data_IF_339513216543
#
_entry.id   IF_339513216543
#
_cell.length_a   1.000
_cell.length_b   1.000
_cell.length_c   1.000
_cell.angle_alpha   90.00
_cell.angle_beta   90.00
_cell.angle_gamma   90.00
#
_symmetry.space_group_name_H-M   'P 1'
#
loop_
_entity.id
_entity.type
_entity.pdbx_description
1 polymer ?
#
# COMPACT_ATOMS: atom_id res chain seq x y z
N UNK A 1 2.07 12.46 25.79
CA UNK A 1 1.40 11.82 24.38
C UNK A 1 1.93 10.83 24.15
N UNK A 2 1.22 9.32 23.87
CA UNK A 2 1.89 8.01 23.23
C UNK A 2 1.90 8.47 21.63
N UNK A 3 2.98 7.81 21.26
CA UNK A 3 2.99 7.82 20.05
C UNK A 3 3.30 6.48 19.09
N UNK A 4 2.42 6.20 18.70
CA UNK A 4 2.52 5.09 17.80
C UNK A 4 3.08 5.35 15.82
N UNK A 5 3.61 4.17 16.01
CA UNK A 5 3.85 4.21 14.64
C UNK A 5 3.10 3.18 13.74
N UNK A 6 2.86 3.49 12.34
CA UNK A 6 2.05 1.97 11.58
C UNK A 6 2.80 1.73 10.49
N UNK A 7 3.42 0.74 10.46
CA UNK A 7 4.57 0.58 9.73
C UNK A 7 4.23 -1.20 9.20
N UNK A 8 4.32 -1.46 7.79
CA UNK A 8 4.69 -2.59 7.26
C UNK A 8 5.62 -2.18 5.60
N UNK A 9 6.37 -3.04 5.38
CA UNK A 9 7.17 -2.88 3.92
C UNK A 9 6.09 -3.42 3.20
N UNK A 10 5.48 -4.08 3.02
CA UNK A 10 3.95 -4.31 2.30
C UNK A 10 3.23 -3.51 1.98
N UNK A 11 2.79 -3.21 0.44
CA UNK A 11 1.91 -2.51 0.14
C UNK A 11 0.18 -3.28 0.38
N UNK A 12 -1.23 -2.67 0.37
CA UNK A 12 -2.32 -2.91 0.39
C UNK A 12 -2.71 -4.16 1.97
N UNK A 13 -1.35 -3.67 3.16
CA UNK A 13 -1.96 -4.68 4.32
C UNK A 13 -2.99 -3.56 5.17
N UNK A 14 -3.03 -2.58 4.38
CA UNK A 14 -4.04 -1.76 5.63
C UNK A 14 -3.23 -0.85 6.25
N UNK A 15 -2.60 0.15 6.08
CA UNK A 15 -2.09 0.74 6.98
C UNK A 15 -2.41 1.92 7.27
N UNK A 16 -2.58 2.88 5.79
CA UNK A 16 -3.24 4.16 6.32
C UNK A 16 -4.93 3.39 6.78
N UNK A 17 -4.95 2.75 6.29
CA UNK A 17 -6.82 2.57 6.46
C UNK A 17 -6.73 2.44 8.41
N UNK A 18 -6.05 1.68 8.73
CA UNK A 18 -5.25 1.62 10.55
C UNK A 18 -5.49 2.96 10.61
N UNK A 19 -4.62 3.73 10.32
CA UNK A 19 -3.84 4.94 10.82
C UNK A 19 -5.14 5.95 11.47
N UNK A 20 -6.30 6.03 9.92
CA UNK A 20 -7.09 6.81 9.73
C UNK A 20 -8.16 6.41 10.96
N UNK A 21 -8.27 5.26 10.96
CA UNK A 21 -9.77 4.48 11.84
C UNK A 21 -9.31 4.09 13.32
N UNK A 22 -7.87 3.96 13.36
CA UNK A 22 -7.92 3.86 15.01
C UNK A 22 -7.51 5.30 15.63
N UNK A 23 -6.87 6.41 14.53
CA UNK A 23 -7.24 7.57 15.39
C UNK A 23 -8.42 8.44 15.50
N UNK A 24 -9.59 7.61 14.33
CA UNK A 24 -10.51 8.48 14.76
C UNK A 24 -11.71 7.81 15.94
N UNK A 25 -11.14 6.70 16.35
CA UNK A 25 -11.66 5.80 17.13
C UNK A 25 -11.03 6.26 18.81
N UNK A 26 -10.07 6.72 18.72
CA UNK A 26 -9.68 7.43 19.89
C UNK A 26 -10.20 8.65 20.13
N UNK A 27 -10.26 9.11 19.32
CA UNK A 27 -10.85 10.76 19.36
C UNK A 27 -12.29 10.48 20.07
N UNK A 28 -12.89 9.70 19.19
CA UNK A 28 -14.35 9.41 19.90
C UNK A 28 -14.75 8.76 21.24
N UNK A 29 -13.45 8.54 21.44
CA UNK A 29 -13.70 7.90 23.01
C UNK A 29 -12.67 8.68 23.91
N UNK A 30 -12.94 10.18 23.36
CA UNK A 30 -12.38 11.45 24.59
C UNK A 30 -10.92 11.78 24.88
N UNK A 31 -9.53 11.01 23.37
CA UNK A 31 -9.03 11.09 23.83
C UNK A 31 -8.18 12.19 22.52
N UNK A 32 -7.29 13.18 22.42
CA UNK A 32 -7.42 13.91 21.56
C UNK A 32 -6.42 13.74 20.60
N UNK A 33 -6.43 13.26 19.34
CA UNK A 33 -5.29 12.48 18.72
C UNK A 33 -4.87 13.35 17.30
N UNK A 34 -3.42 13.28 17.36
CA UNK A 34 -3.00 13.78 16.23
C UNK A 34 -2.75 12.39 15.06
N UNK A 35 -3.21 12.62 13.53
CA UNK A 35 -2.58 11.71 13.08
C UNK A 35 -1.56 12.18 12.09
N UNK A 36 -0.68 11.87 11.63
CA UNK A 36 0.80 12.74 11.02
C UNK A 36 0.48 11.72 10.00
N UNK A 37 1.08 12.13 8.56
CA UNK A 37 0.78 11.31 7.36
C UNK A 37 2.48 11.90 7.21
N UNK A 38 3.24 10.21 7.02
CA UNK A 38 4.39 10.29 7.11
C UNK A 38 4.41 9.57 5.38
N UNK A 39 3.70 9.43 4.52
CA UNK A 39 3.83 8.74 3.67
C UNK A 39 3.92 9.76 2.17
N UNK A 40 4.67 10.00 1.36
CA UNK A 40 4.73 11.31 0.11
C UNK A 40 3.50 10.86 -0.44
N UNK A 41 2.48 10.16 -0.16
CA UNK A 41 1.29 9.64 -1.77
C UNK A 41 0.49 10.46 -0.78
N UNK A 42 0.40 10.85 0.51
CA UNK A 42 -0.61 11.93 0.81
C UNK A 42 -1.79 11.16 1.33
N UNK A 43 -2.20 9.99 1.72
CA UNK A 43 -3.87 9.41 1.30
C UNK A 43 -4.28 9.27 2.85
N UNK A 44 -3.65 9.98 3.70
CA UNK A 44 -4.51 10.28 4.71
C UNK A 44 -5.59 11.57 4.72
N UNK A 45 -4.87 12.75 4.04
CA UNK A 45 -5.92 13.61 3.41
C UNK A 45 -6.16 13.11 2.43
N UNK A 46 -6.54 12.17 1.63
CA UNK A 46 -7.25 11.90 0.34
C UNK A 46 -8.63 10.77 1.13
N UNK A 47 -8.01 9.97 2.13
CA UNK A 47 -9.00 9.16 2.79
C UNK A 47 -9.92 9.80 3.75
N UNK A 48 -9.67 11.22 4.20
CA UNK A 48 -10.11 11.83 4.97
C UNK A 48 -10.91 13.22 4.09
N UNK A 49 -10.63 13.56 2.51
CA UNK A 49 -11.59 14.80 1.69
C UNK A 49 -10.74 15.59 2.54
N UNK A 50 -9.71 16.01 2.43
CA UNK A 50 -8.82 17.25 3.00
C UNK A 50 -8.54 18.11 1.33
N UNK A 51 -9.12 18.79 1.10
CA UNK A 51 -8.70 19.36 -0.22
C UNK A 51 -7.14 19.61 0.09
N UNK A 52 -6.67 18.68 -1.18
CA UNK A 52 -5.62 19.14 -1.70
C UNK A 52 -5.11 20.64 -1.72
N UNK A 53 -5.89 20.97 -2.60
CA UNK A 53 -5.79 22.75 -3.41
C UNK A 53 -5.50 23.89 -1.96
N UNK A 54 -5.90 23.43 -0.65
CA UNK A 54 -6.04 24.18 0.36
C UNK A 54 -4.59 23.98 1.46
N UNK A 55 -4.27 22.77 1.17
CA UNK A 55 -3.06 22.64 2.03
C UNK A 55 -2.10 23.34 1.77
N UNK A 56 -1.56 24.67 2.19
CA UNK A 56 -0.13 25.55 2.19
C UNK A 56 0.97 24.85 2.77
N UNK A 57 0.83 23.99 3.79
CA UNK A 57 1.47 23.57 4.20
C UNK A 57 1.29 21.92 5.15
N UNK A 58 2.71 21.77 5.20
CA UNK A 58 2.28 19.56 5.14
C UNK A 58 3.85 19.63 6.29
N UNK A 59 3.70 18.24 6.71
CA UNK A 59 4.57 17.29 7.60
C UNK A 59 6.08 18.22 7.22
N UNK A 60 6.25 17.96 5.84
CA UNK A 60 7.68 18.46 4.93
C UNK A 60 8.03 19.57 5.35
N UNK A 61 7.53 20.43 6.21
CA UNK A 61 7.71 22.02 6.17
C UNK A 61 8.06 22.10 7.36
N UNK A 62 7.36 21.08 8.90
CA UNK A 62 7.84 20.74 9.85
C UNK A 62 9.04 20.20 10.31
N UNK A 63 9.53 19.49 9.00
CA UNK A 63 10.87 18.56 9.19
C UNK A 63 12.30 18.93 8.55
N UNK A 64 11.95 19.96 7.54
CA UNK A 64 13.48 20.82 6.79
C UNK A 64 13.41 21.90 8.12
N UNK A 65 14.69 22.20 7.85
CA UNK A 65 15.45 23.48 8.63
C UNK A 65 15.36 25.04 8.13
N UNK A 66 15.32 25.96 9.27
CA UNK A 66 15.21 27.27 8.26
C UNK A 66 16.01 27.77 7.16
N UNK A 67 17.47 26.98 7.05
CA UNK A 67 18.23 27.11 5.87
C UNK A 67 17.23 26.58 4.55
N UNK A 68 16.83 25.59 4.67
CA UNK A 68 16.62 24.80 3.52
C UNK A 68 15.12 25.36 3.20
N UNK A 69 14.00 26.26 3.93
CA UNK A 69 13.27 27.06 3.70
C UNK A 69 12.39 27.23 4.53
N UNK A 70 11.23 28.06 4.51
CA UNK A 70 10.28 28.08 5.85
C UNK A 70 9.89 27.17 6.42
N UNK A 71 10.47 27.02 7.64
CA UNK A 71 9.93 25.84 8.98
C UNK A 71 8.67 26.39 9.37
N UNK A 72 8.10 25.36 9.40
CA UNK A 72 6.72 25.29 10.45
C UNK A 72 6.74 24.55 11.53
N UNK A 73 5.53 25.44 12.13
CA UNK A 73 5.37 24.44 13.75
C UNK A 73 4.48 23.27 13.37
N UNK A 74 4.69 22.05 13.94
CA UNK A 74 3.29 21.00 13.68
C UNK A 74 1.68 21.73 14.00
N UNK A 75 1.85 22.42 14.88
CA UNK A 75 0.48 23.02 15.28
C UNK A 75 0.04 24.45 14.20
N UNK A 76 0.69 24.42 13.28
CA UNK A 76 0.54 25.53 11.86
C UNK A 76 0.31 24.49 11.16
N UNK A 77 0.59 23.24 10.49
CA UNK A 77 0.37 22.79 9.21
C UNK A 77 -0.83 21.45 9.88
N UNK A 78 -1.22 21.28 10.76
CA UNK A 78 -2.75 20.31 11.37
C UNK A 78 -4.03 21.13 10.72
N UNK A 79 -4.70 20.09 10.41
CA UNK A 79 -6.25 20.01 9.55
C UNK A 79 -7.09 19.75 10.97
N UNK A 80 -7.91 20.41 11.42
CA UNK A 80 -8.80 19.75 12.05
C UNK A 80 -10.00 18.78 11.26
N UNK A 81 -10.13 17.54 11.62
CA UNK A 81 -11.20 16.46 10.91
C UNK A 81 -12.37 16.80 11.80
N UNK A 82 -12.27 16.37 12.99
CA UNK A 82 -13.13 16.25 13.86
C UNK A 82 -13.19 17.07 15.06
N UNK A 83 -14.09 16.49 16.51
CA UNK A 83 -13.57 17.23 17.34
C UNK A 83 -12.38 16.77 18.27
N UNK A 84 -11.56 16.34 18.54
CA UNK A 84 -10.05 15.85 19.06
C UNK A 84 -9.69 15.18 18.09
N UNK A 85 -9.65 15.05 17.03
CA UNK A 85 -9.10 14.72 16.01
C UNK A 85 -8.79 15.55 14.66
N UNK A 86 -7.21 15.71 14.58
CA UNK A 86 -6.27 16.31 14.05
C UNK A 86 -5.40 15.54 13.13
N UNK A 87 -5.37 16.16 11.51
CA UNK A 87 -4.54 15.70 10.75
C UNK A 87 -3.34 16.68 10.33
N UNK A 88 -2.00 16.51 10.18
CA UNK A 88 -0.92 16.61 9.71
C UNK A 88 -0.70 16.13 8.15
N UNK A 89 -0.96 16.89 7.41
CA UNK A 89 -1.11 16.07 5.67
C UNK A 89 0.07 15.92 5.29
N UNK A 90 0.56 15.36 4.17
CA UNK A 90 1.57 14.93 3.35
C UNK A 90 1.06 15.56 2.24
N UNK A 91 2.24 15.91 1.52
CA UNK A 91 2.37 15.65 -0.54
C UNK A 91 3.98 15.18 -1.01
N UNK A 92 3.69 14.98 -1.74
CA UNK A 92 4.44 14.42 -3.27
C UNK A 92 6.39 15.26 -2.41
N UNK A 93 6.42 16.89 -2.29
CA UNK A 93 7.38 17.00 -1.36
C UNK A 93 8.33 16.25 -0.35
N UNK A 94 7.40 15.66 0.30
CA UNK A 94 7.90 14.45 1.20
C UNK A 94 9.19 13.30 1.01
N UNK A 95 8.44 13.01 -0.75
CA UNK A 95 9.43 11.92 -1.21
C UNK A 95 10.85 12.65 -1.54
N UNK A 96 11.23 13.67 -1.61
CA UNK A 96 12.75 14.21 -1.82
C UNK A 96 13.12 14.49 -0.33
N UNK A 97 13.00 14.35 0.92
CA UNK A 97 13.60 14.35 2.44
C UNK A 97 14.84 13.36 2.34
N UNK A 98 14.68 12.61 2.02
CA UNK A 98 15.80 11.80 2.31
C UNK A 98 16.90 12.50 1.59
N UNK A 99 17.22 12.73 0.07
CA UNK A 99 17.78 13.12 -0.64
C UNK A 99 18.20 14.54 0.39
N UNK A 100 17.65 15.73 0.44
CA UNK A 100 17.65 16.97 1.15
C UNK A 100 18.41 16.36 2.14
N UNK A 101 18.37 15.86 3.21
CA UNK A 101 19.00 15.29 4.57
C UNK A 101 20.35 14.23 4.28
N UNK A 102 20.52 13.71 3.07
CA UNK A 102 21.65 12.93 3.33
C UNK A 102 22.77 13.43 3.67
N UNK A 103 23.44 12.50 4.77
CA UNK A 103 24.48 13.08 5.15
C UNK A 103 24.06 13.84 6.42
N UNK A 104 23.80 14.56 6.26
CA UNK A 104 23.17 15.78 7.58
C UNK A 104 23.08 15.12 9.00
N UNK A 105 23.49 15.48 10.18
CA UNK A 105 23.98 15.46 11.36
C UNK A 105 21.90 15.90 11.57
N UNK A 106 21.72 14.63 12.71
CA UNK A 106 20.69 15.13 13.16
C UNK A 106 19.06 14.83 12.27
N UNK A 107 19.34 14.04 11.56
CA UNK A 107 18.20 13.91 10.20
C UNK A 107 17.53 12.61 10.51
N UNK A 108 17.49 11.83 11.49
CA UNK A 108 16.76 10.91 12.21
C UNK A 108 15.60 11.53 12.95
N UNK A 109 16.07 12.46 13.99
CA UNK A 109 15.40 13.06 15.12
C UNK A 109 13.78 13.89 14.98
N UNK A 110 13.87 14.25 13.22
CA UNK A 110 12.90 15.85 12.75
C UNK A 110 12.12 15.21 13.32
N UNK A 111 11.39 14.75 12.93
CA UNK A 111 9.81 13.88 12.99
C UNK A 111 9.54 14.07 15.15
N UNK A 112 10.43 13.17 15.93
CA UNK A 112 10.70 13.96 17.18
C UNK A 112 10.76 15.31 17.50
N UNK A 113 11.26 15.80 17.23
CA UNK A 113 11.26 17.34 17.39
C UNK A 113 10.06 18.31 17.25
N UNK A 114 9.83 17.57 16.18
CA UNK A 114 8.11 18.27 15.65
C UNK A 114 7.36 18.40 15.95
N UNK A 115 7.66 16.68 16.63
CA UNK A 115 5.97 16.58 17.33
C UNK A 115 6.34 16.96 18.90
N UNK A 116 7.47 17.09 19.46
CA UNK A 116 7.92 17.51 20.63
C UNK A 116 7.15 19.03 21.03
N UNK A 117 7.00 20.19 19.84
CA UNK A 117 5.80 21.07 19.98
C UNK A 117 4.56 21.09 20.18
N UNK A 118 3.91 19.59 19.87
CA UNK A 118 2.62 19.80 20.22
C UNK A 118 2.15 18.76 21.40
N UNK A 119 3.39 18.36 22.02
CA UNK A 119 2.98 16.98 23.00
C UNK A 119 1.91 16.98 24.33
N UNK A 120 1.96 18.21 24.59
CA UNK A 120 0.93 19.07 25.78
C UNK A 120 -0.29 18.71 25.06
N UNK A 121 -0.52 18.84 23.98
CA UNK A 121 -2.11 19.07 23.05
C UNK A 121 -2.53 18.21 22.83
N UNK A 122 -2.04 16.91 22.54
CA UNK A 122 -2.44 15.50 21.96
C UNK A 122 -2.36 14.73 23.17
N UNK A 123 -3.22 13.90 23.36
CA UNK A 123 -2.91 12.61 24.24
C UNK A 123 -2.24 11.34 23.27
N UNK A 124 -3.05 11.21 22.26
CA UNK A 124 -2.06 10.41 20.89
C UNK A 124 -1.58 11.08 19.99
N UNK A 125 -0.35 10.52 19.33
CA UNK A 125 -0.38 10.72 18.23
C UNK A 125 0.07 9.55 16.98
N UNK A 126 -0.86 9.24 16.29
CA UNK A 126 -0.63 8.05 15.07
C UNK A 126 0.21 8.34 14.04
N UNK A 127 1.23 8.04 13.62
CA UNK A 127 1.82 8.07 12.19
C UNK A 127 2.01 6.96 11.58
N UNK A 128 1.70 7.96 10.02
CA UNK A 128 1.37 6.31 9.00
C UNK A 128 1.99 6.66 8.14
N UNK A 129 2.72 5.70 7.91
CA UNK A 129 4.28 5.17 7.90
C UNK A 129 4.17 4.88 6.22
N UNK A 130 5.15 5.52 5.10
CA UNK A 130 5.59 4.53 3.66
C UNK A 130 5.87 3.35 3.95
N UNK A 131 5.74 2.38 2.88
CA UNK A 131 5.65 1.10 2.55
C UNK A 131 7.34 0.82 2.10
N UNK A 132 8.33 1.82 2.72
CA UNK A 132 9.71 1.82 2.27
C UNK A 132 10.42 1.77 3.64
N UNK A 133 11.24 1.34 3.67
CA UNK A 133 12.60 1.04 5.41
C UNK A 133 13.31 2.70 4.73
N UNK A 134 13.19 3.72 4.67
CA UNK A 134 13.44 4.72 4.73
C UNK A 134 14.05 5.36 5.58
N UNK A 135 14.67 7.11 5.13
CA UNK A 135 14.76 8.18 6.47
C UNK A 135 13.48 8.32 6.82
N UNK A 136 12.37 8.26 6.80
CA UNK A 136 11.10 8.89 6.79
C UNK A 136 10.61 7.93 8.02
N UNK A 137 10.47 6.61 7.54
CA UNK A 137 10.38 5.62 8.35
C UNK A 137 11.28 5.61 9.73
N UNK A 138 12.58 5.62 9.32
CA UNK A 138 13.37 6.09 10.84
C UNK A 138 13.00 7.04 11.81
N UNK A 139 12.84 8.33 11.14
CA UNK A 139 12.26 9.42 11.95
C UNK A 139 11.08 8.91 12.50
N UNK A 140 9.64 7.73 12.59
CA UNK A 140 8.90 7.96 12.82
C UNK A 140 9.21 7.00 13.89
N UNK A 141 10.23 5.47 13.94
CA UNK A 141 10.73 4.96 14.67
C UNK A 141 11.54 6.18 16.47
N UNK A 142 11.92 6.87 15.79
CA UNK A 142 12.69 7.59 16.70
C UNK A 142 11.69 8.37 17.35
N UNK A 143 10.51 8.60 16.60
CA UNK A 143 9.06 9.66 17.13
C UNK A 143 8.19 8.79 18.12
N UNK A 144 8.36 7.68 17.95
CA UNK A 144 7.06 6.61 18.38
C UNK A 144 7.24 6.36 19.88
N UNK A 145 7.19 5.47 20.47
CA UNK A 145 6.88 4.76 22.12
C UNK A 145 6.46 3.06 21.37
N UNK A 146 5.86 3.29 20.39
CA UNK A 146 5.36 2.08 20.40
C UNK A 146 4.82 1.79 18.38
N UNK A 147 5.47 0.81 17.92
CA UNK A 147 4.91 0.64 16.25
C UNK A 147 3.95 -0.91 16.39
N UNK A 148 2.84 -0.73 15.62
CA UNK A 148 1.96 -1.73 14.82
C UNK A 148 1.98 -2.20 13.58
N UNK A 149 2.31 -3.35 13.20
CA UNK A 149 2.84 -3.76 12.23
C UNK A 149 1.05 -3.83 11.83
N UNK A 150 0.21 -4.09 10.88
CA UNK A 150 -0.72 -4.75 10.04
C UNK A 150 0.07 -5.69 9.22
N UNK A 151 -1.00 -7.14 9.63
CA UNK A 151 -0.69 -7.93 8.79
C UNK A 151 -1.90 -8.12 7.97
N UNK A 152 -2.23 -8.44 6.77
CA UNK A 152 -3.06 -9.01 6.27
C UNK A 152 -2.60 -10.94 6.77
N UNK A 153 -4.13 -11.72 6.78
CA UNK A 153 -4.08 -12.75 6.83
C UNK A 153 -3.89 -13.93 5.69
N UNK A 154 -3.29 -13.42 4.66
CA UNK A 154 -2.96 -13.93 3.57
C UNK A 154 -1.78 -14.87 3.33
N UNK A 155 -0.96 -15.76 2.33
CA UNK A 155 -0.44 -17.26 2.57
C UNK A 155 0.93 -16.74 2.49
N UNK A 156 1.51 -15.00 2.13
CA UNK A 156 2.87 -14.97 2.11
C UNK A 156 3.14 -13.96 3.16
N UNK A 157 2.09 -14.25 4.05
CA UNK A 157 2.24 -12.97 5.35
C UNK A 157 2.92 -13.07 5.88
N UNK A 158 3.10 -14.37 6.28
CA UNK A 158 4.27 -14.79 7.57
C UNK A 158 5.36 -14.71 7.23
N UNK A 159 5.81 -15.45 6.16
CA UNK A 159 7.45 -15.08 5.39
C UNK A 159 7.91 -13.64 5.46
N UNK A 160 6.67 -12.25 5.04
CA UNK A 160 6.78 -10.60 5.04
C UNK A 160 7.24 -10.38 6.35
N UNK A 161 5.95 -10.94 7.38
CA UNK A 161 6.44 -10.51 8.51
C UNK A 161 7.74 -10.68 9.76
N UNK A 162 7.98 -11.89 9.09
CA UNK A 162 9.39 -12.69 9.53
C UNK A 162 10.55 -11.55 9.95
N UNK A 163 10.82 -11.18 8.47
CA UNK A 163 12.10 -10.14 7.65
C UNK A 163 11.27 -8.85 8.35
N UNK A 164 10.35 -8.52 8.49
CA UNK A 164 9.74 -7.07 8.76
C UNK A 164 10.39 -6.64 10.59
N UNK A 165 9.94 -8.17 11.21
CA UNK A 165 10.30 -8.48 12.40
C UNK A 165 12.25 -8.19 12.94
N UNK A 166 12.57 -8.80 12.03
CA UNK A 166 14.47 -8.77 11.74
C UNK A 166 14.50 -7.44 11.61
N UNK A 167 13.93 -6.36 10.69
CA UNK A 167 14.35 -5.47 10.23
C UNK A 167 14.06 -4.23 11.42
N UNK A 168 12.71 -4.11 12.21
CA UNK A 168 12.52 -3.70 13.36
C UNK A 168 13.19 -3.51 14.43
N UNK A 169 14.14 -4.77 14.64
CA UNK A 169 15.01 -5.52 15.99
C UNK A 169 16.11 -4.76 15.26
N UNK A 170 16.46 -4.80 13.98
CA UNK A 170 17.93 -4.04 13.94
C UNK A 170 17.80 -2.20 14.19
N UNK A 171 16.70 -1.91 13.56
CA UNK A 171 16.29 -0.36 13.89
C UNK A 171 15.92 -0.04 14.98
N UNK A 172 15.58 -0.92 16.01
CA UNK A 172 15.10 -0.59 17.02
C UNK A 172 16.18 -0.43 17.84
N UNK A 173 17.69 -1.41 17.68
CA UNK A 173 18.84 -0.65 18.13
C UNK A 173 19.65 0.04 17.82
N UNK A 174 19.30 0.46 16.67
CA UNK A 174 20.13 1.96 16.08
C UNK A 174 19.08 3.02 16.94
N UNK A 175 18.35 3.19 16.89
CA UNK A 175 17.47 4.33 17.69
C UNK A 175 17.73 4.09 19.48
N UNK A 176 18.38 3.15 19.54
CA UNK A 176 18.95 3.56 21.24
C UNK A 176 17.98 3.63 22.60
N UNK A 177 16.96 3.51 21.89
CA UNK A 177 15.61 3.36 22.81
C UNK A 177 14.56 2.31 22.62
N UNK A 178 13.91 1.69 24.15
CA UNK A 178 13.09 0.82 24.09
C UNK A 178 11.91 1.41 23.25
N UNK A 179 11.47 0.28 21.76
CA UNK A 179 10.29 0.52 21.61
C UNK A 179 9.14 -1.12 21.33
N UNK A 180 8.42 -0.84 21.76
CA UNK A 180 7.17 -1.70 22.03
C UNK A 180 6.63 -2.25 20.68
N UNK A 181 6.57 -3.51 20.17
CA UNK A 181 6.21 -3.59 18.76
C UNK A 181 5.27 -4.80 18.91
N UNK A 182 3.82 -4.22 18.33
CA UNK A 182 2.62 -5.19 17.77
C UNK A 182 2.43 -5.67 16.39
N UNK A 183 2.19 -6.69 16.44
CA UNK A 183 1.42 -6.82 15.13
C UNK A 183 -0.44 -7.39 15.39
N UNK A 184 -0.62 -6.61 14.64
CA UNK A 184 -2.32 -6.12 14.38
C UNK A 184 -2.58 -7.22 12.74
N UNK A 185 -3.50 -8.41 13.08
CA UNK A 185 -4.12 -9.01 12.01
C UNK A 185 -5.16 -8.11 11.28
N UNK A 186 -4.80 -7.71 10.13
CA UNK A 186 -5.81 -7.30 9.31
C UNK A 186 -6.36 -8.00 7.72
N UNK A 187 -7.26 -7.68 7.30
CA UNK A 187 -8.31 -7.81 6.17
C UNK A 187 -8.65 -9.40 6.67
N UNK A 188 -9.05 -9.51 7.61
CA UNK A 188 -9.12 -11.16 7.98
C UNK A 188 -10.77 -11.48 7.35
N UNK A 189 -10.54 -12.77 6.45
CA UNK A 189 -11.83 -13.24 6.12
C UNK A 189 -12.74 -14.34 7.23
N UNK A 190 -12.71 -14.42 8.29
CA UNK A 190 -13.44 -15.61 8.74
C UNK A 190 -14.33 -16.43 7.78
N UNK A 191 -14.66 -16.25 6.43
CA UNK A 191 -14.84 -17.45 5.69
C UNK A 191 -13.77 -18.35 5.07
N UNK A 192 -12.52 -18.07 4.78
CA UNK A 192 -11.38 -18.59 4.29
C UNK A 192 -10.74 -19.77 5.13
N UNK A 193 -10.33 -20.51 5.20
CA UNK A 193 -9.79 -21.62 5.49
C UNK A 193 -8.90 -21.09 6.02
N UNK A 194 -7.54 -20.82 4.23
CA UNK A 194 -6.17 -19.95 4.59
C UNK A 194 -6.09 -18.52 5.68
N UNK A 195 -7.25 -17.95 5.58
CA UNK A 195 -7.59 -16.87 7.01
C UNK A 195 -7.60 -17.21 8.17
N UNK A 196 -7.76 -18.41 8.94
CA UNK A 196 -7.96 -19.12 10.06
C UNK A 196 -6.60 -19.69 10.06
N UNK A 197 -6.22 -20.26 9.21
CA UNK A 197 -4.69 -21.21 9.38
C UNK A 197 -3.49 -19.99 9.66
N UNK A 198 -3.58 -18.94 8.68
CA UNK A 198 -2.59 -18.08 8.87
C UNK A 198 -2.76 -17.12 10.20
N UNK A 199 -3.89 -17.09 10.76
CA UNK A 199 -3.95 -16.34 11.98
C UNK A 199 -3.97 -17.41 13.19
N UNK A 200 -3.98 -18.98 13.33
CA UNK A 200 -3.37 -20.09 13.86
C UNK A 200 -1.74 -19.56 14.25
N UNK A 201 -1.29 -19.67 12.79
CA UNK A 201 0.07 -19.61 12.67
C UNK A 201 1.05 -18.39 13.34
N UNK A 202 -0.01 -17.19 13.09
CA UNK A 202 0.53 -15.58 13.53
C UNK A 202 0.62 -15.85 15.61
N UNK A 203 -0.47 -16.92 15.87
CA UNK A 203 -0.51 -17.18 17.35
C UNK A 203 0.25 -18.04 17.51
N UNK A 204 0.52 -18.51 17.05
CA UNK A 204 1.58 -19.56 17.61
C UNK A 204 3.27 -18.98 17.47
N UNK A 205 3.64 -18.16 16.25
CA UNK A 205 5.05 -17.52 16.20
C UNK A 205 5.23 -16.51 16.39
N UNK A 206 4.19 -15.47 17.31
CA UNK A 206 4.52 -14.44 17.96
C UNK A 206 3.10 -13.83 18.61
N UNK A 207 3.30 -14.86 19.43
CA UNK A 207 2.39 -14.36 20.83
C UNK A 207 2.69 -13.46 21.64
N UNK A 208 3.97 -13.15 21.78
CA UNK A 208 4.28 -12.14 22.39
C UNK A 208 4.04 -11.03 21.62
N UNK A 209 3.90 -10.32 20.36
CA UNK A 209 3.90 -9.40 19.75
C UNK A 209 2.17 -8.93 18.95
N UNK A 210 1.34 -10.64 19.18
CA UNK A 210 0.38 -10.33 18.39
C UNK A 210 -0.30 -9.52 19.29
N UNK A 211 -1.47 -8.62 18.84
CA UNK A 211 -2.70 -7.63 19.40
C UNK A 211 -4.11 -8.72 19.35
N UNK A 212 -4.42 -8.71 20.83
CA UNK A 212 -6.01 -9.32 20.72
C UNK A 212 -7.04 -9.25 20.05
N UNK A 213 -7.36 -7.66 19.00
CA UNK A 213 -8.12 -7.14 17.96
C UNK A 213 -7.32 -7.80 17.25
N UNK A 214 -8.54 -8.09 16.15
CA UNK A 214 -8.35 -8.81 14.36
C UNK A 214 -9.19 -7.74 13.91
N UNK A 215 -8.24 -6.81 12.92
CA UNK A 215 -9.18 -5.95 11.66
C UNK A 215 -9.89 -7.16 10.84
N UNK A 216 -11.38 -7.45 10.27
CA UNK A 216 -11.77 -8.08 9.70
C UNK A 216 -12.18 -7.36 8.11
N UNK A 217 -12.38 -8.30 7.05
CA UNK A 217 -12.53 -7.76 6.16
C UNK A 217 -13.27 -7.29 5.98
N UNK A 218 -14.01 -5.65 5.51
CA UNK A 218 -14.93 -5.08 5.89
C UNK A 218 -15.05 -4.40 4.64
N UNK A 219 -15.90 -4.47 3.45
CA UNK A 219 -15.99 -3.52 2.59
C UNK A 219 -16.63 -1.72 2.69
N UNK A 220 -17.39 -1.97 4.09
CA UNK A 220 -17.54 -0.67 4.49
C UNK A 220 -16.20 0.64 4.46
N UNK A 221 -15.52 -0.35 5.12
CA UNK A 221 -13.79 0.85 5.33
C UNK A 221 -13.59 1.04 3.77
N UNK A 222 -12.92 0.36 2.83
CA UNK A 222 -13.78 0.62 1.87
C UNK A 222 -14.04 1.97 1.29
N UNK A 223 -15.43 1.70 1.22
CA UNK A 223 -16.54 2.61 0.97
C UNK A 223 -16.49 4.08 1.86
N UNK A 224 -16.03 3.85 3.09
CA UNK A 224 -15.65 4.95 3.74
C UNK A 224 -14.29 5.78 3.54
N UNK A 225 -13.35 5.05 3.22
CA UNK A 225 -12.04 6.01 2.24
C UNK A 225 -12.41 6.37 1.17
N UNK A 226 -13.36 5.94 0.23
CA UNK A 226 -14.16 6.62 -0.99
C UNK A 226 -14.90 7.37 -0.71
N UNK A 227 -15.41 7.44 -0.11
CA UNK A 227 -15.98 8.77 0.58
C UNK A 227 -15.50 9.73 1.95
N UNK A 228 -14.09 9.57 1.80
CA UNK A 228 -13.43 10.66 2.94
C UNK A 228 -13.87 10.89 3.90
N UNK A 229 -14.27 9.33 4.39
CA UNK A 229 -14.89 9.55 5.98
C UNK A 229 -14.22 8.33 6.65
N UNK A 230 -14.04 8.40 8.05
CA UNK A 230 -13.67 7.66 8.61
C UNK A 230 -14.89 6.72 9.09
N UNK A 231 -14.41 4.99 9.56
CA UNK A 231 -15.37 4.42 9.98
C UNK A 231 -16.47 4.90 11.22
N UNK A 232 -15.96 5.24 11.59
CA UNK A 232 -17.07 6.19 12.62
C UNK A 232 -18.35 6.90 12.25
N UNK A 233 -17.66 7.44 11.51
CA UNK A 233 -18.89 8.18 10.88
C UNK A 233 -19.35 7.93 9.59
N UNK A 234 -19.25 7.18 9.02
CA UNK A 234 -19.34 6.65 7.53
C UNK A 234 -20.71 5.35 7.87
N UNK A 235 -19.90 4.32 8.99
CA UNK A 235 -20.88 3.33 9.16
C UNK A 235 -20.84 3.01 10.93
N UNK A 236 -21.50 3.41 11.88
CA UNK A 236 -20.84 3.50 13.71
C UNK A 236 -21.53 2.13 14.10
N UNK A 237 -22.40 1.71 12.98
CA UNK A 237 -22.97 0.34 12.70
C UNK A 237 -22.03 -1.21 12.68
N UNK A 238 -21.08 -0.66 11.58
CA UNK A 238 -20.19 -1.71 11.06
C UNK A 238 -19.43 -3.23 11.84
N UNK A 239 -18.93 -3.72 11.15
CA UNK A 239 -17.99 -4.77 12.15
C UNK A 239 -17.09 -3.90 11.94
N UNK A 240 -16.27 -2.95 11.12
CA UNK A 240 -14.62 -2.71 10.49
C UNK A 240 -15.22 -1.72 12.38
N UNK A 241 -15.88 -0.31 12.36
CA UNK A 241 -16.47 0.14 13.59
C UNK A 241 -15.83 -0.83 14.72
N UNK A 242 -16.65 -1.63 14.98
CA UNK A 242 -16.54 -2.52 16.34
C UNK A 242 -14.89 -2.92 16.32
N UNK A 243 -14.02 -3.29 15.32
CA UNK A 243 -13.22 -3.56 15.34
C UNK A 243 -11.52 -2.53 15.49
N UNK A 244 -12.34 -1.50 15.12
CA UNK A 244 -11.35 0.25 15.45
C UNK A 244 -11.44 0.38 16.83
N UNK A 245 -12.58 0.11 17.45
CA UNK A 245 -12.43 0.77 18.55
C UNK A 245 -12.76 -0.35 19.65
N UNK A 246 -12.41 -1.65 19.23
CA UNK A 246 -11.72 -2.65 20.36
C UNK A 246 -10.07 -2.34 20.34
N UNK A 247 -9.56 -2.48 18.92
CA UNK A 247 -8.20 -2.07 18.87
C UNK A 247 -7.88 -0.70 19.70
N UNK A 248 -8.66 0.59 19.88
CA UNK A 248 -8.31 1.39 20.06
C UNK A 248 -7.99 1.28 22.14
N UNK A 249 -9.64 0.66 22.53
CA UNK A 249 -9.72 0.19 24.01
C UNK A 249 -8.30 -0.94 24.19
N UNK A 250 -8.20 -1.96 23.58
CA UNK A 250 -7.07 -2.18 24.15
C UNK A 250 -5.41 -2.07 24.12
N UNK A 251 -5.21 -0.69 22.98
CA UNK A 251 -4.55 0.43 23.32
C UNK A 251 -4.72 0.79 24.74
N UNK A 252 -5.44 1.92 25.02
CA UNK A 252 -5.62 2.14 26.04
C UNK A 252 -5.84 1.48 27.45
N UNK A 253 -5.91 0.40 27.09
CA UNK A 253 -5.71 -1.21 28.46
C UNK A 253 -6.74 -1.67 29.21
N UNK A 254 -7.77 -1.44 28.06
CA UNK A 254 -8.91 -2.46 28.51
C UNK A 254 -9.15 -3.20 27.56
N UNK A 255 -9.90 -3.81 28.57
CA UNK A 255 -10.70 -5.33 27.54
C UNK A 255 -11.65 -5.01 26.62
N UNK A 256 -11.38 -5.93 25.10
CA UNK A 256 -12.38 -5.38 24.05
C UNK A 256 -13.75 -5.84 24.57
N UNK A 257 -15.00 -5.21 24.30
CA UNK A 257 -15.90 -5.41 24.81
C UNK A 257 -16.88 -5.69 23.25
N UNK A 258 -18.33 -6.16 23.36
CA UNK A 258 -19.11 -6.35 22.63
C UNK A 258 -20.27 -4.70 22.30
N UNK A 259 -19.60 -4.37 21.32
CA UNK A 259 -20.40 -2.52 21.24
C UNK A 259 -21.81 -2.68 20.95
N UNK A 260 -22.30 -2.33 21.30
CA UNK A 260 -23.57 -1.84 20.52
C UNK A 260 -23.64 -0.42 19.82
N UNK A 261 -24.16 0.03 18.67
CA UNK A 261 -23.72 1.16 17.97
C UNK A 261 -24.58 2.46 18.76
N UNK A 262 -23.50 2.71 19.34
CA UNK A 262 -24.04 4.44 19.74
C UNK A 262 -23.85 5.77 18.67
N UNK A 263 -24.98 6.00 18.49
CA UNK A 263 -25.25 7.35 17.28
C UNK A 263 -24.92 8.83 18.28
N UNK A 264 -23.55 9.02 18.47
CA UNK A 264 -23.19 10.20 19.40
C UNK A 264 -23.12 11.40 18.18
N UNK A 265 -23.64 12.41 18.40
CA UNK A 265 -24.00 13.48 17.11
C UNK A 265 -22.65 14.28 17.82
N UNK A 266 -22.26 14.15 18.52
CA UNK A 266 -20.37 15.39 18.71
C UNK A 266 -19.70 14.72 17.69
N UNK A 267 -19.36 14.38 16.87
CA UNK A 267 -18.62 14.16 15.94
C UNK A 267 -18.64 14.91 14.67
N UNK A 268 -19.40 15.93 14.38
CA UNK A 268 -19.72 16.60 13.51
C UNK A 268 -18.45 16.93 12.59
N UNK A 269 -17.88 16.79 11.47
CA UNK A 269 -17.09 17.26 10.26
C UNK A 269 -17.72 18.54 9.94
N UNK A 270 -16.28 19.38 9.92
CA UNK A 270 -17.26 20.93 9.04
C UNK A 270 -18.08 20.50 7.87
N UNK A 271 -19.00 21.62 7.89
CA UNK A 271 -20.06 21.52 6.52
C UNK A 271 -19.24 21.76 5.09
N UNK A 272 -18.33 22.17 5.04
CA UNK A 272 -17.35 21.95 3.87
C UNK A 272 -16.78 21.12 3.91
N UNK A 273 -16.49 20.02 4.30
CA UNK A 273 -15.46 18.49 4.20
C UNK A 273 -16.40 18.06 3.81
N UNK A 274 -17.72 17.38 4.55
CA UNK A 274 -19.05 16.78 4.02
C UNK A 274 -19.64 17.01 2.46
N UNK A 275 -19.65 18.84 2.03
CA UNK A 275 -19.96 19.12 0.84
C UNK A 275 -19.27 18.89 0.07
N UNK A 276 -17.89 18.91 0.03
CA UNK A 276 -16.72 18.23 -0.82
C UNK A 276 -16.84 17.16 -1.27
N UNK A 277 -16.31 16.24 -0.27
CA UNK A 277 -17.14 14.86 -0.28
C UNK A 277 -17.63 14.53 -0.92
N UNK A 278 -18.72 15.01 -0.88
CA UNK A 278 -19.89 14.47 -1.84
C UNK A 278 -19.87 15.36 -3.50
N UNK A 279 -18.78 16.38 -3.97
CA UNK A 279 -18.84 16.70 -4.93
C UNK A 279 -17.60 15.79 -5.61
N UNK A 280 -17.02 15.15 -4.61
CA UNK A 280 -15.90 14.55 -5.06
C UNK A 280 -16.73 12.98 -5.90
N UNK A 281 -17.43 12.92 -4.61
CA UNK A 281 -18.19 11.52 -5.16
C UNK A 281 -18.92 11.65 -6.73
N UNK A 282 -19.60 12.56 -6.15
CA UNK A 282 -20.19 12.44 -7.84
C UNK A 282 -19.38 12.95 -8.87
N UNK A 283 -18.37 13.19 -9.21
CA UNK A 283 -17.31 13.55 -10.26
C UNK A 283 -16.78 12.19 -10.62
N UNK A 284 -16.38 11.05 -9.42
CA UNK A 284 -15.96 9.77 -9.39
C UNK A 284 -17.49 8.69 -10.10
N UNK A 285 -18.59 9.10 -9.89
CA UNK A 285 -19.73 8.58 -10.41
C UNK A 285 -19.68 9.11 -11.31
N UNK A 286 -19.96 10.21 -11.96
CA UNK A 286 -19.91 10.64 -13.59
C UNK A 286 -19.15 10.55 -14.64
N UNK A 287 -17.67 9.93 -14.29
CA UNK A 287 -16.52 9.26 -14.53
C UNK A 287 -17.12 8.23 -14.97
N UNK A 288 -17.68 7.79 -14.11
CA UNK A 288 -17.79 5.85 -14.46
C UNK A 288 -19.54 5.82 -14.96
N UNK A 289 -20.04 6.85 -14.70
CA UNK A 289 -21.56 6.51 -15.73
C UNK A 289 -22.42 7.58 -17.09
N UNK A 290 -20.76 7.86 -17.80
CA UNK A 290 -21.08 7.89 -19.37
C UNK A 290 -20.50 7.00 -20.32
N UNK A 291 -21.12 5.73 -20.81
CA UNK A 291 -20.97 5.00 -21.88
C UNK A 291 -21.48 3.90 -21.60
N UNK A 292 -23.01 4.25 -21.80
CA UNK A 292 -24.04 3.41 -22.03
C UNK A 292 -25.06 4.04 -23.17
N UNK A 293 -24.52 3.80 -24.58
CA UNK A 293 -25.56 3.98 -25.48
C UNK A 293 -26.51 3.16 -25.53
N UNK A 294 -27.72 3.91 -26.14
CA UNK A 294 -28.56 3.09 -25.95
C UNK A 294 -28.63 2.45 -27.59
N UNK A 295 -28.94 1.08 -26.92
CA UNK A 295 -28.72 0.33 -28.44
C UNK A 295 -30.37 -0.41 -28.87
N UNK A 296 -31.51 0.09 -28.98
CA UNK A 296 -32.36 -0.38 -29.22
C UNK A 296 -32.48 -2.07 -30.12
N UNK A 297 -32.88 -2.78 -29.70
CA UNK A 297 -33.21 -4.00 -30.03
C UNK A 297 -34.64 -4.27 -30.26
N UNK A 298 -35.11 -4.56 -31.22
CA UNK A 298 -36.49 -4.72 -31.83
C UNK A 298 -36.53 -6.30 -31.23
N UNK A 299 -37.89 -6.50 -30.86
CA UNK A 299 -38.76 -7.62 -30.03
C UNK A 299 -38.26 -8.97 -31.11
N UNK A 300 -38.09 -9.97 -30.51
CA UNK A 300 -38.81 -11.32 -30.89
C UNK A 300 -39.07 -12.24 -29.76
N UNK A 301 -40.11 -13.02 -29.48
CA UNK A 301 -40.37 -14.03 -28.73
C UNK A 301 -39.92 -15.26 -28.85
N UNK A 302 -39.94 -15.63 -28.13
CA UNK A 302 -40.37 -17.46 -27.74
C UNK A 302 -39.38 -18.41 -26.96
N UNK A 303 -39.72 -18.59 -25.81
CA UNK A 303 -39.24 -19.92 -25.15
C UNK A 303 -39.33 -21.36 -25.99
N UNK A 304 -38.48 -22.19 -25.82
CA UNK A 304 -38.83 -23.12 -25.27
C UNK A 304 -37.47 -23.88 -24.51
N UNK A 305 -38.34 -24.98 -23.45
CA UNK A 305 -37.44 -26.27 -23.75
C UNK A 305 -36.30 -26.80 -22.60
N UNK A 306 -36.61 -27.14 -21.43
CA UNK A 306 -35.66 -28.26 -21.09
C UNK A 306 -35.08 -29.67 -21.92
N UNK A 307 -33.93 -29.61 -21.65
CA UNK A 307 -32.84 -30.92 -22.25
C UNK A 307 -32.69 -31.50 -20.51
N UNK A 308 -32.83 -32.77 -20.26
CA UNK A 308 -32.36 -32.97 -19.15
C UNK A 308 -30.48 -33.81 -19.61
N UNK A 309 -29.84 -33.84 -18.67
CA UNK A 309 -28.14 -34.25 -18.73
C UNK A 309 -28.03 -35.64 -17.80
N UNK A 310 -28.33 -36.77 -18.52
CA UNK A 310 -27.44 -38.13 -18.25
C UNK A 310 -25.93 -38.18 -17.61
N UNK A 311 -26.18 -38.48 -16.12
CA UNK A 311 -24.56 -39.11 -15.60
C UNK A 311 -23.98 -39.95 -16.45
N UNK A 312 -22.60 -40.02 -16.24
CA UNK A 312 -21.98 -41.01 -17.08
C UNK A 312 -19.96 -40.65 -16.15
N UNK A 313 -20.31 -41.42 -15.07
CA UNK A 313 -19.13 -41.45 -14.45
C UNK A 313 -18.13 -42.73 -15.45
N UNK A 314 -16.56 -41.96 -15.56
CA UNK A 314 -15.20 -42.44 -16.11
C UNK A 314 -14.43 -42.14 -15.01
N UNK A 315 -13.67 -43.82 -14.29
CA UNK A 315 -12.50 -43.60 -14.16
C UNK A 315 -10.96 -42.98 -14.77
N UNK A 316 -10.38 -42.18 -13.71
CA UNK A 316 -8.71 -41.62 -14.49
C UNK A 316 -7.93 -42.45 -13.64
N UNK A 317 -6.98 -42.65 -14.02
CA UNK A 317 -6.15 -43.67 -13.53
C UNK A 317 -4.81 -42.99 -12.76
N UNK A 318 -4.85 -43.41 -11.64
CA UNK A 318 -3.13 -43.00 -10.96
C UNK A 318 -1.67 -42.53 -11.52
N UNK A 319 -1.27 -41.45 -11.60
CA UNK A 319 -0.21 -41.04 -11.99
C UNK A 319 1.00 -41.36 -10.44
N UNK A 320 2.12 -42.00 -10.89
CA UNK A 320 2.78 -42.16 -9.99
C UNK A 320 4.13 -40.66 -10.02
N UNK A 321 4.19 -40.50 -8.77
CA UNK A 321 5.56 -39.17 -8.59
C UNK A 321 7.00 -39.24 -8.82
N UNK A 322 7.61 -38.71 -9.34
CA UNK A 322 9.31 -39.53 -8.99
C UNK A 322 9.95 -38.65 -8.03
N UNK A 323 10.50 -39.53 -7.35
CA UNK A 323 11.21 -38.67 -6.47
C UNK A 323 12.33 -37.55 -6.94
N UNK A 324 12.46 -36.98 -5.49
CA UNK A 324 12.95 -35.74 -5.46
C UNK A 324 14.66 -36.28 -4.85
N UNK A 325 15.70 -35.58 -5.83
CA UNK A 325 17.08 -35.62 -5.56
C UNK A 325 17.20 -34.35 -4.89
N UNK A 326 18.59 -34.22 -3.97
CA UNK A 326 18.94 -32.98 -3.45
C UNK A 326 19.63 -32.31 -4.26
N UNK A 327 19.55 -31.28 -3.84
CA UNK A 327 20.02 -29.77 -4.40
C UNK A 327 21.59 -29.75 -4.02
N UNK A 328 22.89 -29.55 -4.50
CA UNK A 328 23.70 -28.98 -3.83
C UNK A 328 23.44 -27.40 -3.38
N UNK A 329 25.00 -27.07 -2.30
CA UNK A 329 24.99 -26.33 -1.79
C UNK A 329 25.85 -24.99 -2.31
N UNK A 330 25.10 -23.91 -2.49
CA UNK A 330 25.95 -22.61 -3.25
C UNK A 330 26.49 -21.90 -2.53
N UNK A 331 28.20 -21.87 -1.97
CA UNK A 331 28.63 -20.64 -1.56
C UNK A 331 28.29 -19.29 -1.95
N UNK A 332 28.26 -18.32 -1.62
CA UNK A 332 28.41 -17.14 -1.82
C UNK A 332 29.75 -15.91 -1.32
N UNK A 333 30.16 -16.18 -2.61
CA UNK A 333 31.50 -15.38 -1.93
C UNK A 333 31.27 -13.92 -1.81
N UNK A 334 31.63 -12.87 -1.09
CA UNK A 334 31.82 -11.80 -0.63
C UNK A 334 32.51 -10.47 -1.16
N UNK A 335 32.58 -10.07 -2.43
CA UNK A 335 33.54 -9.18 -2.83
C UNK A 335 34.26 -8.01 -2.20
N UNK A 336 34.84 -7.92 -2.15
CA UNK A 336 35.55 -6.80 -1.29
C UNK A 336 35.97 -5.78 -2.28
N UNK A 337 35.50 -3.67 -1.54
CA UNK A 337 35.41 -2.89 -2.16
C UNK A 337 36.86 -1.83 -2.38
N UNK A 338 36.80 -1.54 -3.41
CA UNK A 338 38.45 -0.83 -3.57
C UNK A 338 37.20 0.28 -3.86
N UNK A 339 37.59 1.68 -2.99
CA UNK A 339 37.63 2.83 -3.48
C UNK A 339 38.01 3.57 -4.39
N UNK A 340 37.41 3.85 -5.48
CA UNK A 340 37.98 5.04 -6.01
C UNK A 340 37.23 6.47 -6.53
N UNK A 341 37.59 7.40 -6.42
CA UNK A 341 36.79 8.73 -6.49
C UNK A 341 36.23 8.54 -7.91
N UNK A 342 35.10 8.86 -8.53
CA UNK A 342 34.95 9.52 -9.90
C UNK A 342 33.75 10.90 -9.58
N UNK A 343 34.46 11.66 -10.19
CA UNK A 343 33.52 13.06 -10.75
C UNK A 343 32.04 12.23 -11.06
N UNK A 344 30.88 12.84 -10.51
CA UNK A 344 29.57 12.83 -11.12
C UNK A 344 28.91 13.60 -11.85
N UNK A 345 29.56 13.57 -13.56
CA UNK A 345 28.47 14.24 -14.33
C UNK A 345 26.60 14.06 -14.30
N UNK A 346 26.09 15.25 -13.87
CA UNK A 346 24.84 14.98 -14.47
C UNK A 346 23.96 14.66 -15.73
N UNK A 347 23.96 13.34 -15.46
CA UNK A 347 23.11 12.59 -16.50
C UNK A 347 21.93 13.30 -17.19
N UNK A 348 21.42 13.74 -18.53
CA UNK A 348 20.75 14.58 -18.38
C UNK A 348 19.54 13.63 -18.61
N UNK A 349 18.06 14.17 -18.90
CA UNK A 349 16.79 13.76 -18.78
C UNK A 349 16.93 12.37 -19.50
N UNK A 350 17.21 12.46 -20.63
CA UNK A 350 16.85 11.80 -21.94
C UNK A 350 18.06 10.26 -21.59
N UNK A 351 19.74 10.53 -20.70
CA UNK A 351 20.46 9.47 -20.31
C UNK A 351 19.73 8.32 -19.06
N UNK A 352 18.48 9.16 -18.42
CA UNK A 352 17.74 8.49 -16.82
C UNK A 352 17.00 7.59 -17.88
N UNK A 353 16.43 7.91 -18.85
CA UNK A 353 15.06 7.20 -19.50
C UNK A 353 16.03 5.89 -20.35
N UNK A 354 17.55 5.88 -20.46
CA UNK A 354 17.68 4.90 -21.09
C UNK A 354 18.13 3.70 -19.94
N UNK A 355 18.02 4.16 -18.66
CA UNK A 355 18.22 3.12 -17.99
C UNK A 355 17.16 2.51 -16.80
N UNK A 356 15.94 2.21 -17.55
CA UNK A 356 14.74 1.95 -16.50
C UNK A 356 14.45 0.22 -17.38
N UNK A 357 14.02 -0.99 -16.67
CA UNK A 357 13.42 -1.82 -16.74
C UNK A 357 12.22 -1.90 -16.24
N UNK A 358 11.30 -2.77 -17.00
CA UNK A 358 9.79 -2.76 -16.81
C UNK A 358 9.15 -1.84 -17.91
N UNK A 359 8.14 -1.37 -17.10
CA UNK A 359 6.87 -0.73 -18.37
C UNK A 359 6.81 0.88 -17.91
N UNK A 360 6.80 1.65 -18.86
CA UNK A 360 6.64 3.00 -18.60
C UNK A 360 5.66 4.17 -19.68
N UNK A 361 5.03 5.06 -19.67
CA UNK A 361 4.04 5.51 -20.50
C UNK A 361 5.18 6.36 -20.58
N UNK A 362 5.66 6.63 -22.37
CA UNK A 362 6.08 8.06 -22.70
C UNK A 362 5.69 8.67 -23.68
N UNK A 363 4.96 10.48 -23.18
CA UNK A 363 4.09 10.42 -24.19
C UNK A 363 2.41 9.56 -24.37
N UNK A 364 2.36 9.20 -25.72
CA UNK A 364 1.34 7.97 -26.51
C UNK A 364 1.96 7.10 -26.92
N UNK A 365 3.17 6.52 -26.22
CA UNK A 365 3.61 5.06 -26.24
C UNK A 365 3.64 4.59 -25.10
N UNK A 366 3.36 3.47 -25.14
CA UNK A 366 3.86 2.43 -23.78
C UNK A 366 5.26 1.77 -23.93
N UNK A 367 6.12 2.09 -23.59
CA UNK A 367 7.54 1.38 -23.84
C UNK A 367 8.07 0.27 -22.83
N UNK A 368 7.83 -0.94 -23.38
CA UNK A 368 8.28 -2.27 -22.49
C UNK A 368 9.76 -2.25 -22.65
N UNK A 369 10.64 -2.62 -21.26
CA UNK A 369 12.14 -2.52 -21.44
C UNK A 369 12.60 -3.89 -20.39
N UNK A 370 13.12 -4.68 -20.99
CA UNK A 370 13.09 -5.93 -20.39
C UNK A 370 14.92 -6.59 -20.46
N UNK A 371 15.25 -7.01 -19.24
CA UNK A 371 17.04 -7.68 -19.44
C UNK A 371 16.99 -8.69 -19.13
N UNK A 372 17.63 -9.65 -20.75
CA UNK A 372 17.31 -11.58 -20.16
C UNK A 372 18.83 -11.68 -21.68
N UNK A 373 19.84 -11.86 -20.14
CA UNK A 373 21.62 -12.10 -20.39
C UNK A 373 21.33 -13.57 -21.25
N UNK A 374 21.89 -13.61 -22.66
CA UNK A 374 21.56 -15.15 -22.84
C UNK A 374 20.55 -15.18 -24.02
N UNK A 375 19.20 -14.65 -24.00
CA UNK A 375 18.21 -14.97 -24.59
C UNK A 375 18.30 -14.97 -25.70
N UNK A 376 17.94 -15.54 -26.90
CA UNK A 376 17.81 -15.80 -28.23
C UNK A 376 16.32 -14.81 -28.81
N UNK A 377 15.46 -14.96 -27.77
CA UNK A 377 13.94 -13.70 -28.56
C UNK A 377 13.40 -13.58 -27.72
N UNK A 378 12.93 -12.34 -27.36
CA UNK A 378 11.94 -12.15 -26.32
C UNK A 378 10.65 -11.42 -27.06
N UNK A 379 9.57 -11.95 -26.65
CA UNK A 379 8.42 -11.15 -27.32
C UNK A 379 7.71 -11.18 -25.87
N UNK A 380 6.40 -10.59 -26.14
CA UNK A 380 5.62 -9.87 -25.30
C UNK A 380 3.75 -10.21 -25.50
N UNK A 381 3.05 -10.46 -24.78
CA UNK A 381 1.66 -11.19 -25.04
C UNK A 381 1.14 -10.61 -23.84
N UNK A 382 -0.24 -10.24 -24.55
CA UNK A 382 -1.04 -9.62 -23.83
C UNK A 382 -2.11 -9.14 -24.14
N UNK A 383 -3.46 -8.45 -23.58
CA UNK A 383 -4.37 -7.92 -23.92
C UNK A 383 -4.46 -7.09 -25.46
N UNK A 384 -3.70 -6.20 -25.82
CA UNK A 384 -3.30 -5.56 -26.32
C UNK A 384 -3.36 -6.35 -27.89
N UNK A 385 -2.93 -7.91 -28.04
CA UNK A 385 -2.63 -8.29 -28.75
C UNK A 385 -3.11 -9.77 -28.90
N UNK A 386 -4.14 -9.82 -28.44
CA UNK A 386 -5.05 -11.08 -27.96
C UNK A 386 -4.36 -12.08 -27.31
N UNK A 387 -3.42 -11.89 -26.64
CA UNK A 387 -1.79 -13.24 -25.97
C UNK A 387 -1.45 -13.66 -27.25
N UNK A 388 -1.12 -13.46 -28.34
CA UNK A 388 -0.44 -13.61 -29.59
C UNK A 388 0.41 -13.01 -29.81
N UNK A 389 2.19 -13.74 -29.10
CA UNK A 389 3.14 -13.55 -28.53
C UNK A 389 3.88 -13.17 -29.95
N UNK A 390 3.65 -13.65 -30.72
CA UNK A 390 4.42 -13.96 -32.28
C UNK A 390 4.17 -12.61 -33.36
N UNK A 391 3.21 -11.57 -32.49
CA UNK A 391 3.04 -10.27 -33.50
C UNK A 391 3.51 -9.50 -32.65
N UNK A 392 4.36 -8.99 -31.50
CA UNK A 392 4.73 -8.00 -31.06
C UNK A 392 6.17 -8.84 -30.63
N UNK A 393 7.03 -8.72 -31.60
CA UNK A 393 8.55 -9.08 -30.96
C UNK A 393 9.32 -7.87 -30.44
N UNK A 394 10.43 -7.97 -28.84
CA UNK A 394 10.93 -7.17 -28.45
C UNK A 394 12.21 -7.12 -29.33
N UNK A 395 13.09 -5.87 -29.85
CA UNK A 395 14.29 -5.25 -30.27
C UNK A 395 15.33 -5.42 -29.33
N UNK A 396 16.34 -6.14 -29.57
CA UNK A 396 17.63 -5.69 -28.62
C UNK A 396 17.62 -4.18 -28.88
N UNK A 397 18.19 -3.56 -27.87
CA UNK A 397 18.05 -1.54 -26.91
C UNK A 397 19.66 -1.61 -27.75
N UNK A 398 20.53 -2.23 -28.36
CA UNK A 398 22.34 -2.10 -28.52
C UNK A 398 22.84 -2.51 -27.33
N UNK A 399 22.73 -2.21 -26.06
CA UNK A 399 22.99 -3.32 -25.08
C UNK A 399 23.48 -4.76 -24.82
N UNK A 400 23.96 -5.50 -24.53
CA UNK A 400 23.69 -7.24 -24.41
C UNK A 400 23.09 -7.76 -23.74
N UNK A 401 21.88 -8.33 -23.82
CA UNK A 401 20.82 -8.95 -23.03
C UNK A 401 20.06 -8.10 -23.16
N UNK A 402 19.41 -6.79 -23.63
CA UNK A 402 18.77 -5.64 -23.11
C UNK A 402 17.66 -5.75 -24.39
N UNK A 403 16.52 -5.61 -24.10
CA UNK A 403 15.04 -5.86 -24.90
C UNK A 403 14.23 -4.68 -24.73
N UNK A 404 13.78 -4.17 -25.95
CA UNK A 404 12.76 -2.94 -26.10
C UNK A 404 11.58 -3.17 -26.94
N UNK A 405 10.63 -2.42 -26.69
CA UNK A 405 9.27 -2.37 -27.30
C UNK A 405 8.78 -1.07 -27.07
N UNK A 406 8.43 -0.69 -28.21
CA UNK A 406 7.42 0.50 -28.06
C UNK A 406 5.89 -0.08 -28.52
N UNK A 407 4.66 0.27 -27.72
CA UNK A 407 3.36 0.17 -28.31
C UNK A 407 2.62 1.18 -28.04
N UNK A 408 1.78 2.14 -29.28
CA UNK A 408 1.07 2.59 -29.22
C UNK A 408 -0.55 2.40 -28.45
N UNK A 409 -1.02 2.10 -27.64
CA UNK A 409 -1.47 1.56 -26.40
C UNK A 409 -2.86 2.81 -26.47
N UNK A 410 -4.00 2.81 -26.08
CA UNK A 410 -5.42 3.71 -25.58
C UNK A 410 -5.41 3.65 -24.53
N UNK A 411 -5.65 4.79 -23.87
CA UNK A 411 -6.30 4.50 -22.57
C UNK A 411 -6.70 3.71 -22.06
N UNK A 412 -6.36 2.73 -20.77
CA UNK A 412 -6.47 1.48 -20.70
C UNK A 412 -6.32 0.86 -19.40
N UNK A 413 -6.41 -0.32 -18.99
CA UNK A 413 -5.25 -1.16 -18.11
C UNK A 413 -5.10 -2.71 -18.93
N UNK A 414 -4.21 -3.17 -19.57
CA UNK A 414 -3.87 -4.06 -20.13
C UNK A 414 -2.88 -4.80 -18.93
N UNK A 415 -3.56 -6.48 -19.09
CA UNK A 415 -2.62 -7.18 -18.55
C UNK A 415 -1.53 -8.15 -19.87
N UNK A 416 -0.41 -8.63 -19.94
CA UNK A 416 0.80 -9.03 -20.60
C UNK A 416 1.65 -9.71 -19.58
N UNK A 417 1.83 -10.21 -20.45
CA UNK A 417 3.74 -11.19 -19.83
C UNK A 417 4.51 -11.43 -20.73
N UNK A 418 5.93 -11.95 -20.64
CA UNK A 418 7.15 -12.43 -21.13
C UNK A 418 7.18 -13.34 -22.12
N UNK A 419 7.58 -13.43 -23.06
CA UNK A 419 7.51 -15.27 -24.01
C UNK A 419 9.29 -14.82 -24.12
N UNK A 420 10.05 -15.68 -23.18
CA UNK A 420 11.79 -15.79 -23.67
C UNK A 420 12.44 -17.01 -24.04
N UNK A 421 12.34 -16.95 -25.10
CA UNK A 421 12.89 -18.17 -25.51
C UNK A 421 11.76 -19.71 -25.79
N UNK A 422 10.37 -19.14 -25.73
CA UNK A 422 8.84 -19.83 -25.72
C UNK A 422 8.71 -20.13 -24.43
N UNK A 423 9.72 -19.90 -23.13
CA UNK A 423 8.79 -20.14 -22.02
C UNK A 423 8.03 -18.70 -21.16
N UNK A 424 6.78 -18.40 -21.10
CA UNK A 424 6.19 -17.85 -20.33
C UNK A 424 6.41 -17.09 -19.14
N UNK A 425 6.47 -16.08 -18.75
CA UNK A 425 7.34 -15.51 -17.64
C UNK A 425 6.07 -13.76 -17.48
N UNK A 426 6.22 -13.78 -15.85
CA UNK A 426 6.31 -12.53 -15.67
C UNK A 426 7.34 -11.44 -15.90
N UNK A 427 7.16 -10.04 -16.36
CA UNK A 427 8.09 -9.36 -16.19
C UNK A 427 8.36 -9.15 -15.02
N UNK A 428 9.80 -9.22 -14.40
CA UNK A 428 10.72 -9.43 -13.03
C UNK A 428 10.59 -7.58 -12.58
N UNK A 429 10.59 -7.15 -13.63
CA UNK A 429 10.80 -5.27 -13.13
C UNK A 429 9.79 -4.61 -12.90
N UNK A 430 8.35 -5.59 -13.27
CA UNK A 430 7.05 -5.03 -13.24
C UNK A 430 6.66 -5.67 -12.04
N UNK A 431 6.30 -4.89 -10.70
CA UNK A 431 5.58 -5.55 -9.59
C UNK A 431 3.97 -5.64 -9.56
N UNK A 432 3.54 -5.20 -10.49
CA UNK A 432 1.82 -5.13 -10.74
C UNK A 432 1.53 -5.91 -11.30
N UNK A 433 1.01 -7.05 -10.40
CA UNK A 433 0.72 -8.33 -11.03
C UNK A 433 -1.19 -8.62 -10.56
N UNK A 434 -1.42 -9.54 -11.21
CA UNK A 434 -3.03 -10.13 -10.60
C UNK A 434 -2.91 -11.64 -11.39
N UNK A 435 -3.91 -12.19 -11.05
CA UNK A 435 -3.69 -13.66 -10.90
C UNK A 435 -5.04 -13.78 -12.15
N UNK A 436 -5.00 -14.57 -13.13
CA UNK A 436 -5.75 -14.98 -14.08
C UNK A 436 -6.60 -16.03 -13.77
N UNK A 437 -7.71 -16.14 -14.50
CA UNK A 437 -8.56 -17.91 -13.81
C UNK A 437 -8.45 -19.06 -13.64
N UNK A 438 -6.79 -19.24 -14.24
CA UNK A 438 -6.03 -20.49 -14.41
C UNK A 438 -5.22 -20.25 -12.93
N UNK A 439 -5.19 -19.43 -12.13
CA UNK A 439 -4.08 -19.12 -11.39
C UNK A 439 -2.34 -18.70 -11.35
N UNK A 440 -2.38 -18.11 -12.68
CA UNK A 440 -1.02 -17.85 -13.13
C UNK A 440 -1.27 -16.60 -13.40
N UNK A 441 0.17 -15.76 -13.09
CA UNK A 441 0.38 -13.96 -12.81
C UNK A 441 0.53 -13.96 -14.03
N UNK A 442 -0.35 -12.63 -14.68
CA UNK A 442 -0.30 -11.67 -15.36
C UNK A 442 0.71 -10.42 -14.96
N UNK A 443 1.74 -9.76 -15.48
CA UNK A 443 1.92 -8.76 -15.35
C UNK A 443 0.61 -7.18 -15.60
N UNK A 444 0.83 -6.26 -15.48
CA UNK A 444 -0.32 -5.06 -15.52
C UNK A 444 0.33 -3.63 -15.78
N UNK A 445 -0.26 -2.83 -17.10
CA UNK A 445 0.11 -1.83 -17.28
C UNK A 445 -0.65 -1.24 -17.35
N UNK A 446 -1.47 0.19 -16.76
CA UNK A 446 -2.17 1.19 -16.84
C UNK A 446 -1.91 2.46 -17.99
N UNK A 447 -2.45 2.51 -19.07
CA UNK A 447 -1.93 3.80 -19.39
C UNK A 447 -3.34 4.86 -19.30
N UNK A 448 -2.95 5.73 -19.17
CA UNK A 448 -3.03 7.59 -19.06
C UNK A 448 -3.74 7.76 -19.99
#
# INVERSE_FOLDING_TARGET
MRTIAIINQKGGCGKTTTSINLAACLARLGQKTLLVDMDPQGHCGVGLAVPEEQIERTVYDTLIDESDGKTAKMSEVVWQIASDFDLAPSNLKLAGFEQVFSGREGREDRALKALNGVRATYSWAILDCPPSVGLLTFNALRACDEVIVPVETGFFSLHGLTKMMETLELLKERCGKEILIRVLPTLYDTRTKLAREVLSELRAKFRDYLMESVVNFNTKLKEAASFGQPITEYDPGSRGYKDFVNLARELMGHRPVDLEPVIDEKMSRPMELVQRAKQLSQLTNFQFGRNSVPTQIPGSSAAPARAEVSTATADAPMIRRPGISPRPKVEFAVPQTVMAGSKIESKSTEQKLEEFYGVKQIGEEVVFQAKFSGAKKVLIAGDFNNWTPVSTPMQPSGRPGEWRMRLPLSRGRYRYRLVVDGKWMTDPNNQYVEANQFGELNNIVEVD
#
